data_IF_902039938737
#
_entry.id   IF_902039938737
#
_cell.length_a   1.000
_cell.length_b   1.000
_cell.length_c   1.000
_cell.angle_alpha   90.00
_cell.angle_beta   90.00
_cell.angle_gamma   90.00
#
_symmetry.space_group_name_H-M   'P 1'
#
loop_
_entity.id
_entity.type
_entity.pdbx_description
1 polymer ?
#
# COMPACT_ATOMS: atom_id res chain seq x y z
N UNK A 1 37.16 15.71 17.40
CA UNK A 1 36.41 14.87 17.89
C UNK A 1 35.74 13.55 17.92
N UNK A 2 36.07 12.40 17.57
CA UNK A 2 34.43 11.38 17.43
C UNK A 2 35.03 10.51 18.31
N UNK A 3 33.22 9.78 18.74
CA UNK A 3 32.98 9.34 19.54
C UNK A 3 31.88 7.76 18.96
N UNK A 4 32.76 7.28 19.09
CA UNK A 4 31.26 5.52 18.23
C UNK A 4 30.79 5.44 19.94
N UNK A 5 29.45 5.32 19.25
CA UNK A 5 28.01 4.83 20.01
C UNK A 5 27.73 3.83 19.80
N UNK A 6 27.03 3.27 20.97
CA UNK A 6 26.55 1.89 20.69
C UNK A 6 24.77 2.50 21.16
N UNK A 7 24.13 2.15 20.67
CA UNK A 7 22.74 2.71 21.12
C UNK A 7 21.70 1.49 20.81
N UNK A 8 19.83 1.56 20.72
CA UNK A 8 18.98 0.85 20.84
C UNK A 8 18.06 1.50 20.09
N UNK A 9 17.50 0.66 18.70
CA UNK A 9 16.62 1.94 18.42
C UNK A 9 15.14 1.43 18.17
N UNK A 10 14.10 1.95 18.36
CA UNK A 10 13.01 1.12 17.72
C UNK A 10 12.75 1.48 16.25
N UNK A 11 12.79 0.52 15.61
CA UNK A 11 12.64 0.77 14.14
C UNK A 11 10.67 -0.07 13.61
N UNK A 12 10.34 0.75 12.71
CA UNK A 12 8.88 0.26 12.41
C UNK A 12 9.34 -0.83 11.30
N UNK A 13 8.70 -2.40 11.72
CA UNK A 13 9.37 -3.63 11.18
C UNK A 13 7.91 -4.51 11.03
N UNK A 14 7.11 -4.39 10.60
CA UNK A 14 5.81 -6.08 11.02
C UNK A 14 6.46 -7.06 10.34
N UNK A 15 5.72 -8.05 10.96
CA UNK A 15 6.19 -9.39 10.29
C UNK A 15 5.14 -9.82 9.63
N UNK A 16 5.43 -11.03 8.43
CA UNK A 16 4.66 -11.23 7.70
C UNK A 16 3.77 -12.28 8.51
N UNK A 17 2.19 -11.98 8.07
CA UNK A 17 0.90 -12.71 9.19
C UNK A 17 0.53 -11.59 9.83
N UNK A 18 1.25 -10.64 10.31
CA UNK A 18 0.51 -9.19 11.18
C UNK A 18 -0.72 -9.07 10.62
N UNK A 19 -1.55 -8.90 11.31
CA UNK A 19 -2.62 -7.92 10.94
C UNK A 19 -2.65 -6.40 11.45
N UNK A 20 -2.78 -5.20 10.34
CA UNK A 20 -2.68 -3.87 10.83
C UNK A 20 -3.95 -3.41 10.41
N UNK A 21 -4.03 -2.18 11.12
CA UNK A 21 -5.70 -1.18 10.34
C UNK A 21 -5.44 0.16 9.84
N UNK A 22 -5.21 0.19 8.49
CA UNK A 22 -5.24 1.86 8.60
C UNK A 22 -6.37 2.22 7.67
N UNK A 23 -6.22 3.25 6.66
CA UNK A 23 -7.09 4.08 6.10
C UNK A 23 -6.36 4.04 4.48
N UNK A 24 -7.89 3.94 3.53
CA UNK A 24 -7.51 3.62 2.40
C UNK A 24 -7.31 4.83 1.88
N UNK A 25 -6.20 5.38 1.37
CA UNK A 25 -5.31 6.61 0.79
C UNK A 25 -5.76 6.49 -0.81
N UNK A 26 -5.96 5.67 -1.92
CA UNK A 26 -6.03 5.93 -2.77
C UNK A 26 -6.48 4.41 -3.25
N UNK A 27 -6.97 4.24 -4.37
CA UNK A 27 -7.73 3.29 -5.48
C UNK A 27 -7.08 3.38 -6.79
N UNK A 28 -6.65 2.46 -7.29
CA UNK A 28 -6.49 2.23 -9.00
C UNK A 28 -6.72 0.47 -9.65
N UNK A 29 -6.91 0.79 -10.82
CA UNK A 29 -7.21 -0.44 -11.20
C UNK A 29 -5.84 -1.86 -10.44
N UNK A 30 -5.23 -1.43 -10.72
CA UNK A 30 -3.68 -2.42 -10.28
C UNK A 30 -3.82 -2.84 -8.58
N UNK A 31 -4.59 -2.11 -7.19
CA UNK A 31 -5.40 -2.49 -6.35
C UNK A 31 -5.57 -0.86 -5.43
N UNK A 32 -5.20 -1.46 -4.19
CA UNK A 32 -5.56 -0.34 -3.20
C UNK A 32 -4.19 0.18 -2.20
N UNK A 33 -4.00 1.12 -2.21
CA UNK A 33 -2.61 2.51 -1.52
C UNK A 33 -3.24 1.95 0.45
N UNK A 34 -2.81 2.14 1.12
CA UNK A 34 -3.08 2.40 2.57
C UNK A 34 -1.94 2.77 3.27
N UNK A 35 -2.69 3.98 4.14
CA UNK A 35 -1.46 4.79 5.57
C UNK A 35 -2.21 3.96 6.30
N UNK A 36 -1.21 4.34 7.48
CA UNK A 36 -1.16 4.15 8.78
C UNK A 36 -0.62 4.91 9.81
N UNK A 37 -0.55 6.60 8.84
CA UNK A 37 -0.21 7.30 9.10
C UNK A 37 0.98 8.13 9.40
N UNK A 38 1.65 7.50 9.92
CA UNK A 38 3.30 7.41 9.66
C UNK A 38 3.81 6.78 8.25
N UNK A 39 3.15 5.63 7.68
CA UNK A 39 4.09 4.71 6.89
C UNK A 39 2.91 4.76 5.78
N UNK A 40 3.36 5.14 4.52
CA UNK A 40 2.26 5.09 3.30
C UNK A 40 2.45 4.26 2.29
N UNK A 41 3.59 3.31 2.32
CA UNK A 41 3.78 2.19 1.22
C UNK A 41 3.14 0.76 1.16
N UNK A 42 2.42 0.94 1.80
CA UNK A 42 1.58 0.12 1.90
C UNK A 42 0.79 0.09 0.60
N UNK A 43 0.93 -1.55 0.11
CA UNK A 43 -0.13 -1.81 -1.31
C UNK A 43 -0.50 -3.54 -1.44
N UNK A 44 -2.13 -3.07 -1.30
CA UNK A 44 -2.73 -4.40 -1.48
C UNK A 44 -3.34 -4.84 -2.72
N UNK A 45 -2.45 -5.54 -3.75
CA UNK A 45 -2.68 -5.81 -4.88
C UNK A 45 -4.19 -6.77 -5.43
N UNK A 46 -4.50 -6.26 -6.41
CA UNK A 46 -5.95 -6.83 -6.64
C UNK A 46 -5.97 -8.72 -6.58
N UNK A 47 -4.79 -9.66 -6.79
CA UNK A 47 -4.55 -10.93 -6.88
C UNK A 47 -4.91 -11.21 -5.32
N UNK A 48 -4.48 -10.69 -4.16
CA UNK A 48 -4.42 -10.38 -2.91
C UNK A 48 -5.57 -10.05 -2.52
N UNK A 49 -6.76 -9.48 -2.94
CA UNK A 49 -7.80 -9.54 -2.83
C UNK A 49 -8.84 -10.61 -2.30
N UNK A 50 -10.36 -10.30 -1.84
CA UNK A 50 -11.30 -11.27 -2.09
C UNK A 50 -11.88 -11.22 -3.09
N UNK A 51 -12.21 -12.77 -3.27
CA UNK A 51 -12.76 -12.93 -4.75
C UNK A 51 -14.00 -12.56 -5.10
N UNK A 52 -14.16 -12.20 -6.61
CA UNK A 52 -15.34 -11.43 -7.04
C UNK A 52 -14.89 -10.33 -6.53
N UNK A 53 -13.73 -9.53 -6.22
CA UNK A 53 -13.65 -7.85 -6.10
C UNK A 53 -13.10 -7.84 -7.58
N UNK A 54 -14.27 -6.42 -7.68
CA UNK A 54 -13.56 -5.47 -9.22
C UNK A 54 -13.20 -4.16 -9.00
N UNK A 55 -12.50 -3.48 -9.53
CA UNK A 55 -12.34 -1.78 -9.47
C UNK A 55 -13.52 -1.62 -9.94
N UNK A 56 -14.15 -0.45 -9.74
CA UNK A 56 -15.45 0.48 -10.18
C UNK A 56 -14.56 1.78 -10.52
N UNK A 57 -14.30 2.40 -12.21
CA UNK A 57 -14.08 3.37 -11.99
C UNK A 57 -14.60 4.51 -11.94
N UNK A 58 -16.42 4.60 -12.13
CA UNK A 58 -17.41 5.25 -11.54
C UNK A 58 -17.00 5.67 -10.42
N UNK A 59 -17.37 5.10 -9.71
CA UNK A 59 -16.78 5.02 -7.43
C UNK A 59 -15.68 5.51 -7.38
N UNK A 60 -14.58 4.87 -7.58
CA UNK A 60 -13.41 5.55 -7.57
C UNK A 60 -13.32 4.25 -6.32
N UNK A 61 -13.64 3.14 -6.47
CA UNK A 61 -13.62 2.31 -5.33
C UNK A 61 -13.82 0.75 -5.82
N UNK A 62 -13.04 0.18 -5.20
CA UNK A 62 -13.04 -1.42 -4.70
C UNK A 62 -14.81 -1.94 -4.18
N UNK A 63 -14.88 -3.00 -5.64
CA UNK A 63 -16.21 -3.33 -5.25
C UNK A 63 -16.30 -4.90 -4.67
N UNK A 64 -16.95 -5.63 -3.26
CA UNK A 64 -16.29 -6.84 -3.36
C UNK A 64 -18.15 -7.39 -3.45
N UNK A 65 -18.23 -8.56 -4.78
CA UNK A 65 -19.24 -8.80 -4.08
C UNK A 65 -19.27 -10.13 -3.36
N UNK A 66 -19.82 -10.31 -2.73
CA UNK A 66 -19.76 -11.58 -1.53
C UNK A 66 -20.92 -12.65 -2.13
N UNK A 67 -22.09 -12.37 -2.18
CA UNK A 67 -23.23 -12.73 -2.83
C UNK A 67 -23.47 -12.10 -4.17
N UNK A 68 -24.94 -12.26 -4.70
CA UNK A 68 -25.66 -12.13 -5.79
C UNK A 68 -26.40 -10.86 -4.94
N UNK A 69 -26.60 -10.35 -3.59
CA UNK A 69 -27.89 -9.25 -2.91
C UNK A 69 -26.45 -8.76 -2.11
N UNK A 70 -25.42 -8.94 -1.90
CA UNK A 70 -24.47 -8.59 -1.38
C UNK A 70 -23.41 -8.06 -1.51
N UNK A 71 -23.04 -6.43 -1.64
CA UNK A 71 -22.16 -5.76 -2.28
C UNK A 71 -21.07 -5.38 -1.37
N UNK A 72 -20.16 -4.72 -1.10
CA UNK A 72 -19.24 -4.07 -0.23
C UNK A 72 -18.64 -3.62 -0.80
N UNK A 73 -18.30 -1.79 -0.30
CA UNK A 73 -17.26 -1.32 -1.18
C UNK A 73 -16.10 -0.78 -0.29
N UNK A 74 -15.00 -0.62 -0.93
CA UNK A 74 -13.91 -0.25 0.09
C UNK A 74 -13.57 1.42 -0.92
N UNK A 75 -14.22 2.26 -0.16
CA UNK A 75 -14.52 3.38 -0.35
C UNK A 75 -12.49 4.31 0.30
N UNK A 76 -12.43 5.36 -0.51
CA UNK A 76 -11.05 6.35 -0.07
C UNK A 76 -11.48 6.96 1.03
N UNK A 77 -10.54 7.04 2.58
CA UNK A 77 -10.60 7.38 3.62
C UNK A 77 -11.34 6.46 4.41
N UNK A 78 -11.92 5.45 3.52
CA UNK A 78 -12.41 3.91 4.94
C UNK A 78 -11.48 3.52 5.86
N UNK A 79 -12.02 2.87 7.28
CA UNK A 79 -11.05 1.91 7.81
C UNK A 79 -10.52 0.58 7.02
N UNK A 80 -9.60 0.00 7.09
CA UNK A 80 -9.28 -1.38 6.56
C UNK A 80 -8.43 -2.06 7.35
N UNK A 81 -8.87 -3.67 7.88
CA UNK A 81 -8.24 -4.23 8.27
C UNK A 81 -7.58 -4.95 7.14
N UNK A 82 -5.44 -4.78 7.23
CA UNK A 82 -5.44 -6.41 6.26
C UNK A 82 -3.89 -6.29 7.07
N UNK A 83 -3.63 -8.10 6.34
CA UNK A 83 -2.66 -8.51 6.79
C UNK A 83 -1.46 -8.54 5.70
N UNK A 84 -0.21 -8.46 6.64
CA UNK A 84 0.83 -8.50 6.11
C UNK A 84 1.72 -9.51 5.05
N UNK A 85 1.98 -9.57 3.97
CA UNK A 85 2.24 -11.12 3.58
C UNK A 85 4.00 -10.83 3.26
N UNK A 86 4.30 -9.42 2.32
CA UNK A 86 5.89 -9.63 2.17
C UNK A 86 5.83 -8.28 2.50
N UNK A 87 7.35 -7.89 3.24
CA UNK A 87 8.46 -6.90 2.85
C UNK A 87 9.35 -6.41 1.76
N UNK A 88 9.23 -4.99 1.62
CA UNK A 88 9.92 -5.18 -0.41
C UNK A 88 11.12 -4.19 0.28
N UNK A 89 12.42 -4.22 0.57
CA UNK A 89 13.73 -3.33 0.32
C UNK A 89 13.84 -3.33 -1.18
N UNK A 90 13.96 -1.83 -1.30
CA UNK A 90 14.96 -1.73 -2.71
C UNK A 90 16.31 -0.63 -2.33
N UNK A 91 16.88 -1.01 -2.99
CA UNK A 91 18.21 -0.32 -2.70
C UNK A 91 18.01 0.81 -3.54
N UNK A 92 17.85 1.93 -3.62
CA UNK A 92 17.49 3.27 -4.10
C UNK A 92 18.79 4.08 -3.86
N UNK A 93 19.65 3.81 -5.01
CA UNK A 93 20.77 4.49 -5.30
C UNK A 93 20.33 5.79 -5.20
N UNK A 94 21.46 6.89 -4.94
CA UNK A 94 21.31 8.44 -4.90
C UNK A 94 21.18 8.29 -6.95
N UNK A 95 20.67 9.02 -7.91
CA UNK A 95 20.94 9.28 -9.18
C UNK A 95 22.12 10.69 -9.01
N UNK A 96 23.35 10.37 -9.90
CA UNK A 96 24.20 11.08 -9.79
C UNK A 96 24.12 12.45 -10.34
N UNK A 97 24.99 13.35 -10.44
CA UNK A 97 24.31 14.67 -11.77
C UNK A 97 24.84 14.22 -12.78
N UNK A 98 23.52 14.20 -13.29
CA UNK A 98 23.00 13.75 -14.91
C UNK A 98 22.89 15.41 -15.28
N UNK A 99 24.51 15.48 -16.09
CA UNK A 99 24.37 16.61 -16.68
C UNK A 99 22.90 17.73 -17.13
N UNK A 100 22.58 18.64 -17.56
CA UNK A 100 21.50 19.18 -17.34
C UNK A 100 21.31 18.99 -19.20
N UNK A 101 21.61 18.03 -20.11
CA UNK A 101 21.71 17.72 -21.48
C UNK A 101 21.12 16.53 -21.91
N UNK A 102 20.69 15.41 -21.55
CA UNK A 102 20.36 14.98 -22.28
C UNK A 102 18.95 14.20 -21.81
N UNK A 103 17.96 14.83 -21.39
CA UNK A 103 16.51 14.44 -21.41
C UNK A 103 15.55 15.73 -21.80
N UNK A 104 15.71 16.17 -23.00
CA UNK A 104 14.43 16.86 -23.75
C UNK A 104 13.65 16.20 -24.40
N UNK A 105 13.32 14.90 -23.68
CA UNK A 105 12.37 13.67 -24.46
C UNK A 105 12.06 13.25 -23.39
N UNK A 106 11.78 13.22 -22.05
CA UNK A 106 10.20 12.78 -21.43
C UNK A 106 9.22 13.45 -20.71
N UNK A 107 8.45 13.67 -21.08
CA UNK A 107 7.29 14.21 -20.55
C UNK A 107 7.19 13.95 -19.12
N UNK A 108 6.84 15.06 -18.48
CA UNK A 108 6.32 15.39 -16.96
C UNK A 108 5.49 14.01 -16.59
N UNK A 109 5.94 13.19 -16.13
CA UNK A 109 4.92 12.64 -15.72
C UNK A 109 6.06 11.88 -14.37
N UNK A 110 5.23 12.41 -12.85
CA UNK A 110 5.69 11.57 -11.82
C UNK A 110 6.05 10.59 -11.77
N UNK A 111 7.29 10.08 -12.21
CA UNK A 111 8.12 8.42 -12.01
C UNK A 111 8.25 8.67 -10.32
N UNK A 112 6.93 7.67 -9.91
CA UNK A 112 6.56 7.62 -8.42
C UNK A 112 7.82 6.61 -7.71
N UNK A 113 9.11 7.69 -7.43
CA UNK A 113 10.37 6.94 -7.71
C UNK A 113 9.56 5.78 -6.28
N UNK A 114 10.59 4.15 -6.82
CA UNK A 114 10.27 3.30 -6.06
C UNK A 114 10.57 3.19 -4.89
N UNK A 115 9.59 3.36 -3.42
CA UNK A 115 10.17 3.57 -2.37
C UNK A 115 11.16 2.65 -1.97
N UNK A 116 12.45 3.23 -0.78
CA UNK A 116 12.93 2.02 -0.44
C UNK A 116 12.86 1.22 0.02
N UNK A 117 11.51 1.18 1.42
CA UNK A 117 10.79 0.22 1.83
C UNK A 117 9.41 0.12 1.17
N UNK A 118 8.43 -1.09 1.34
CA UNK A 118 7.35 -1.13 0.89
C UNK A 118 6.85 -2.25 1.52
N UNK A 119 5.18 -2.40 1.56
CA UNK A 119 4.47 -3.26 2.34
C UNK A 119 3.56 -4.18 1.16
N UNK A 120 3.58 -5.38 0.87
CA UNK A 120 2.46 -5.80 0.22
C UNK A 120 1.73 -6.65 1.13
N UNK A 121 0.52 -6.40 0.74
CA UNK A 121 -0.96 -6.66 2.10
C UNK A 121 -1.90 -7.84 1.23
N UNK A 122 -2.80 -8.38 2.19
CA UNK A 122 -3.57 -9.13 1.38
C UNK A 122 -4.91 -8.91 2.52
N UNK A 123 -6.10 -8.89 1.48
CA UNK A 123 -7.40 -8.96 2.25
C UNK A 123 -8.17 -10.26 1.74
N UNK A 124 -7.75 -11.24 2.10
CA UNK A 124 -8.18 -12.36 1.44
C UNK A 124 -9.54 -13.35 2.61
N UNK A 125 -8.98 -12.92 3.94
CA UNK A 125 -9.36 -13.69 5.30
C UNK A 125 -10.33 -12.81 5.76
N UNK A 126 -11.28 -13.80 6.51
CA UNK A 126 -12.41 -13.38 7.36
C UNK A 126 -12.02 -12.24 8.47
N UNK A 127 -12.29 -11.14 8.91
CA UNK A 127 -11.83 -10.04 9.50
C UNK A 127 -11.15 -8.97 8.61
N UNK A 128 -10.89 -9.56 7.55
CA UNK A 128 -10.07 -7.99 6.78
C UNK A 128 -10.92 -7.30 6.20
N UNK A 129 -10.54 -6.04 5.14
CA UNK A 129 -11.49 -5.23 4.54
C UNK A 129 -11.88 -4.71 5.15
N UNK A 130 -12.69 -3.77 5.15
CA UNK A 130 -13.21 -2.08 5.96
C UNK A 130 -13.71 -3.01 7.37
N UNK A 131 -13.46 -1.97 8.36
CA UNK A 131 -13.59 -2.20 9.80
C UNK A 131 -15.33 -2.59 10.42
N UNK A 132 -15.95 -1.48 9.49
CA UNK A 132 -17.83 -1.61 9.34
C UNK A 132 -17.89 -2.99 8.86
N UNK A 133 -17.73 -3.63 8.27
CA UNK A 133 -18.16 -5.29 7.93
C UNK A 133 -18.33 -6.10 8.80
N UNK A 134 -17.49 -6.04 9.88
CA UNK A 134 -17.04 -6.88 11.17
C UNK A 134 -17.41 -6.44 12.88
N UNK A 135 -18.10 -5.15 12.73
CA UNK A 135 -18.97 -4.19 13.99
C UNK A 135 -20.18 -4.73 13.99
#
# INVERSE_FOLDING_TARGET
>A
MYVTVTCRLVIFKPFVGEVLTGWIEKCTSEGIKVNIGFFNDIFVPKALMFENSFYSPDENAWIWKMDDENTLYLDINEKINFRIEEEIFTNVKPKGPTSQAASQNQNGNDKEQTPPYAIIASCQTDGMGCCSWWE
#
